data_IF_679644448918
#
_entry.id   IF_679644448918
#
_cell.length_a   1.000
_cell.length_b   1.000
_cell.length_c   1.000
_cell.angle_alpha   90.00
_cell.angle_beta   90.00
_cell.angle_gamma   90.00
#
_symmetry.space_group_name_H-M   'P 1'
#
loop_
_entity.id
_entity.type
_entity.pdbx_description
1 polymer ?
#
# COMPACT_ATOMS: atom_id res chain seq x y z
N UNK A 1 -10.11 4.98 -14.62
CA UNK A 1 -9.87 4.28 -13.57
C UNK A 1 -8.62 4.04 -12.95
N UNK A 2 -8.06 4.25 -11.84
CA UNK A 2 -6.61 4.91 -11.55
C UNK A 2 -6.46 3.18 -11.36
N UNK A 3 -5.53 2.75 -12.28
CA UNK A 3 -4.89 1.20 -10.95
C UNK A 3 -4.19 1.55 -10.04
N UNK A 4 -4.40 0.99 -8.88
CA UNK A 4 -3.92 1.26 -8.12
C UNK A 4 -2.59 0.24 -7.90
N UNK A 5 -1.38 0.44 -7.89
CA UNK A 5 -0.04 0.04 -8.11
C UNK A 5 0.12 -1.00 -6.86
N UNK A 6 -0.23 -2.21 -6.99
CA UNK A 6 -0.16 -2.63 -5.55
C UNK A 6 1.69 -3.42 -5.30
N UNK A 7 2.28 -3.44 -4.30
CA UNK A 7 3.52 -3.97 -3.85
C UNK A 7 3.67 -4.42 -2.92
N UNK A 8 4.46 -5.43 -3.09
CA UNK A 8 4.38 -6.98 -2.16
C UNK A 8 5.79 -6.73 -1.65
N UNK A 9 6.46 -6.51 -0.50
CA UNK A 9 7.89 -6.88 0.21
C UNK A 9 7.78 -7.86 0.59
N UNK A 10 8.87 -8.61 0.54
CA UNK A 10 8.94 -9.97 1.15
C UNK A 10 10.09 -10.04 1.59
N UNK A 11 10.75 -11.47 2.37
CA UNK A 11 11.72 -11.57 2.32
C UNK A 11 12.22 -12.86 2.27
N UNK A 12 14.01 -12.99 1.62
CA UNK A 12 14.34 -14.45 1.42
C UNK A 12 13.51 -15.99 3.14
N UNK A 13 13.97 -15.09 4.02
CA UNK A 13 13.28 -15.57 5.55
C UNK A 13 12.43 -15.62 6.05
N UNK A 14 11.11 -15.35 5.42
CA UNK A 14 9.71 -15.11 6.01
C UNK A 14 8.76 -16.27 5.43
N UNK A 15 8.07 -17.10 6.54
CA UNK A 15 7.14 -18.05 6.20
C UNK A 15 5.62 -17.71 5.71
N UNK A 16 5.63 -16.39 6.49
CA UNK A 16 4.23 -15.63 6.13
C UNK A 16 4.11 -15.02 4.80
N UNK A 17 5.34 -15.13 4.03
CA UNK A 17 5.21 -13.86 2.76
C UNK A 17 4.65 -14.82 1.36
N UNK A 18 4.92 -15.86 1.33
CA UNK A 18 4.03 -16.97 0.42
C UNK A 18 2.36 -17.08 0.74
N UNK A 19 2.09 -16.68 2.16
CA UNK A 19 0.28 -16.98 2.31
C UNK A 19 -0.04 -15.51 1.50
N UNK A 20 0.35 -14.36 1.82
CA UNK A 20 0.42 -13.12 1.38
C UNK A 20 0.41 -13.20 -0.17
N UNK A 21 1.43 -13.56 -0.96
CA UNK A 21 1.36 -13.88 -2.41
C UNK A 21 0.51 -14.43 -3.11
N UNK A 22 0.58 -15.69 -2.55
CA UNK A 22 -1.32 -16.89 -2.38
C UNK A 22 -2.48 -15.91 -3.02
N UNK A 23 -2.97 -15.35 -1.55
CA UNK A 23 -3.88 -14.45 -0.92
C UNK A 23 -4.49 -13.56 -2.67
N UNK A 24 -2.62 -12.75 -2.85
CA UNK A 24 -3.01 -11.67 -3.94
C UNK A 24 -3.28 -12.22 -5.06
N UNK A 25 -2.84 -13.47 -5.69
CA UNK A 25 -3.38 -14.44 -6.89
C UNK A 25 -4.61 -14.79 -6.47
N UNK A 26 -5.12 -15.06 -5.42
CA UNK A 26 -6.48 -16.01 -5.63
C UNK A 26 -7.71 -14.80 -5.73
N UNK A 27 -7.03 -13.63 -5.84
CA UNK A 27 -8.12 -12.36 -5.65
C UNK A 27 -7.81 -11.60 -7.48
N UNK A 28 -7.35 -12.43 -8.11
CA UNK A 28 -6.30 -11.82 -9.58
C UNK A 28 -5.92 -10.28 -9.59
N UNK A 29 -5.31 -10.11 -8.49
CA UNK A 29 -4.74 -8.75 -8.30
C UNK A 29 -3.32 -8.97 -8.69
N UNK A 30 -3.06 -7.65 -10.01
CA UNK A 30 -1.51 -7.64 -10.06
C UNK A 30 -0.65 -7.11 -8.92
N UNK A 31 0.28 -7.13 -8.87
CA UNK A 31 0.97 -7.11 -7.67
C UNK A 31 2.65 -6.92 -8.40
N UNK A 32 3.44 -6.41 -7.42
CA UNK A 32 5.09 -6.36 -7.67
C UNK A 32 5.52 -7.08 -6.19
N UNK A 33 6.18 -7.97 -6.65
CA UNK A 33 7.15 -8.41 -5.37
C UNK A 33 8.56 -8.02 -5.31
N UNK A 34 9.10 -7.60 -3.87
CA UNK A 34 10.57 -7.11 -3.90
C UNK A 34 11.08 -7.56 -2.85
N UNK A 35 12.10 -8.48 -3.15
CA UNK A 35 12.77 -9.23 -1.75
C UNK A 35 13.70 -8.44 -1.21
N UNK A 36 13.34 -7.68 0.35
CA UNK A 36 14.11 -6.74 1.12
C UNK A 36 15.55 -7.38 1.67
N UNK A 37 15.67 -8.85 1.60
CA UNK A 37 16.60 -9.05 1.98
C UNK A 37 17.75 -9.40 0.85
N UNK A 38 17.58 -9.43 -0.68
CA UNK A 38 18.44 -9.44 -1.74
C UNK A 38 18.64 -8.00 -2.08
N UNK A 39 17.47 -6.89 -1.64
CA UNK A 39 17.49 -5.91 -2.12
C UNK A 39 17.61 -4.79 -1.21
N UNK A 40 19.29 -4.54 -0.65
CA UNK A 40 18.87 -3.32 0.34
C UNK A 40 18.60 -1.90 0.10
N UNK A 41 17.75 -1.62 -1.47
CA UNK A 41 17.58 -0.66 -1.69
C UNK A 41 15.98 -0.24 -1.34
N UNK A 42 15.32 -1.54 -2.00
CA UNK A 42 14.00 -1.71 -1.45
C UNK A 42 13.46 -1.78 0.30
N UNK A 43 14.18 -2.39 0.81
CA UNK A 43 14.75 -2.15 2.40
C UNK A 43 14.24 -0.90 3.07
N UNK A 44 15.48 0.29 2.17
CA UNK A 44 15.27 1.42 2.54
C UNK A 44 13.80 2.12 2.12
N UNK A 45 13.68 2.06 1.10
CA UNK A 45 12.22 2.29 0.24
C UNK A 45 10.98 2.29 1.03
N UNK A 46 10.82 0.56 1.51
CA UNK A 46 10.01 0.22 2.56
C UNK A 46 9.75 0.93 3.72
N UNK A 47 11.00 0.85 4.08
CA UNK A 47 11.63 1.91 5.68
C UNK A 47 10.96 3.33 5.72
N UNK A 48 11.38 4.13 4.18
CA UNK A 48 10.69 5.52 4.11
C UNK A 48 9.52 5.16 3.97
N UNK A 49 9.00 4.77 3.08
CA UNK A 49 7.25 4.70 3.70
C UNK A 49 6.77 4.21 4.19
N UNK A 50 6.73 3.19 5.08
CA UNK A 50 6.60 2.82 6.66
C UNK A 50 6.50 3.40 7.93
N UNK A 51 8.00 3.66 7.83
CA UNK A 51 9.10 3.93 9.18
C UNK A 51 8.78 2.69 10.36
N UNK A 52 8.36 1.11 9.58
CA UNK A 52 8.86 0.22 9.67
C UNK A 52 9.60 -0.95 8.83
N UNK A 53 10.50 -1.71 10.06
CA UNK A 53 11.32 -2.65 9.41
C UNK A 53 10.65 -3.99 9.41
N UNK A 54 9.52 -4.07 9.51
CA UNK A 54 8.85 -5.63 9.52
C UNK A 54 8.18 -6.05 7.93
N UNK A 55 8.33 -6.93 7.79
CA UNK A 55 7.91 -7.57 6.74
C UNK A 55 6.95 -9.19 7.24
N UNK A 56 6.15 -9.40 7.22
CA UNK A 56 5.79 -9.08 5.05
C UNK A 56 4.83 -7.36 5.18
N UNK A 57 4.99 -6.71 4.52
CA UNK A 57 4.84 -4.87 3.74
C UNK A 57 3.58 -5.39 2.83
N UNK A 58 2.78 -4.80 2.81
CA UNK A 58 2.17 -4.30 1.10
C UNK A 58 2.12 -2.47 1.33
N UNK A 59 2.01 -2.13 -0.07
CA UNK A 59 1.89 -0.82 -0.44
C UNK A 59 0.75 -1.13 -1.33
N UNK A 60 -0.32 -0.42 -1.13
CA UNK A 60 -1.57 -0.30 -2.35
C UNK A 60 -1.88 1.46 -2.67
N UNK A 61 -0.95 1.50 -3.92
CA UNK A 61 -1.41 3.09 -4.00
C UNK A 61 -1.23 4.38 -3.01
N UNK A 62 -0.03 3.96 -2.18
CA UNK A 62 0.28 5.05 -0.76
C UNK A 62 -0.44 4.58 0.07
N UNK A 63 -1.01 3.23 0.16
CA UNK A 63 -1.79 2.77 1.32
C UNK A 63 -0.92 1.68 2.03
N UNK A 64 0.09 1.86 3.12
CA UNK A 64 0.76 1.32 3.80
C UNK A 64 -0.11 -0.17 4.85
N UNK A 65 0.13 -1.51 4.57
CA UNK A 65 -0.30 -2.44 5.36
C UNK A 65 0.99 -3.40 6.12
N UNK A 66 1.37 -3.26 7.00
CA UNK A 66 2.34 -4.07 8.15
C UNK A 66 1.76 -5.47 8.62
N UNK A 67 2.32 -6.62 8.02
CA UNK A 67 2.09 -7.85 8.71
C UNK A 67 0.75 -8.57 7.63
N UNK A 68 0.92 -10.01 7.84
CA UNK A 68 -0.35 -10.70 7.24
C UNK A 68 -1.70 -10.57 7.95
N UNK A 69 -2.23 -9.51 7.48
CA UNK A 69 -3.53 -9.13 7.83
C UNK A 69 -4.76 -9.39 6.53
N UNK A 70 -5.39 -10.04 6.63
CA UNK A 70 -6.30 -10.05 5.26
C UNK A 70 -6.99 -9.06 5.12
N UNK A 71 -7.94 -8.95 6.02
CA UNK A 71 -8.58 -7.92 6.47
C UNK A 71 -8.30 -6.47 6.21
N UNK A 72 -7.27 -6.11 6.64
CA UNK A 72 -6.67 -4.95 5.91
C UNK A 72 -6.02 -4.95 4.68
N UNK A 73 -5.89 -6.36 4.29
CA UNK A 73 -5.73 -5.78 2.67
C UNK A 73 -6.76 -5.54 1.94
N UNK A 74 -7.52 -6.36 2.48
CA UNK A 74 -8.93 -6.29 1.46
C UNK A 74 -9.60 -5.07 1.51
N UNK A 75 -9.66 -4.53 2.70
CA UNK A 75 -9.79 -3.27 2.82
C UNK A 75 -8.84 -1.96 2.22
N UNK A 76 -7.66 -2.12 2.08
CA UNK A 76 -7.05 -1.10 1.45
C UNK A 76 -7.46 -1.04 0.16
N UNK A 77 -7.39 -2.57 -0.65
CA UNK A 77 -8.00 -2.70 -1.82
C UNK A 77 -9.07 -2.17 -2.37
N UNK A 78 -10.23 -2.46 -1.75
CA UNK A 78 -11.47 -1.67 -1.95
C UNK A 78 -11.94 -0.31 -1.33
N UNK A 79 -11.02 0.03 -0.59
CA UNK A 79 -11.02 1.31 -0.08
C UNK A 79 -11.14 2.64 -1.15
N UNK A 80 -11.71 3.76 -1.30
CA UNK A 80 -11.64 4.32 -1.87
C UNK A 80 -10.46 5.01 -1.44
N UNK A 81 -9.40 5.95 -2.55
CA UNK A 81 -8.13 6.79 -2.54
C UNK A 81 -9.24 7.96 -1.39
N UNK A 82 -8.17 7.93 -0.43
CA UNK A 82 -8.90 9.26 0.65
C UNK A 82 -8.30 10.63 0.42
N UNK A 83 -8.19 11.17 -0.93
CA UNK A 83 -8.18 11.91 -1.19
C UNK A 83 -7.64 13.76 0.04
N UNK A 84 -7.28 13.03 0.34
CA UNK A 84 -6.90 14.19 1.60
C UNK A 84 -6.92 15.84 1.86
N UNK A 85 -7.86 16.17 0.07
CA UNK A 85 -8.01 17.23 -0.37
C UNK A 85 -9.41 17.54 -0.84
N UNK A 86 -10.21 16.61 -0.63
CA UNK A 86 -11.98 16.71 -0.75
C UNK A 86 -12.75 17.33 0.46
N UNK A 87 -12.12 18.03 1.07
CA UNK A 87 -12.23 18.26 2.40
C UNK A 87 -12.26 19.49 2.94
N UNK A 88 -11.24 20.77 1.57
CA UNK A 88 -10.95 21.43 2.34
C UNK A 88 -11.16 22.90 0.62
N UNK A 89 -12.34 22.34 -0.18
CA UNK A 89 -12.22 23.32 -1.70
C UNK A 89 -13.85 23.54 -1.54
N UNK A 90 -14.53 24.00 0.25
CA UNK A 90 -15.64 24.74 -0.30
C UNK A 90 -15.91 25.52 0.32
N UNK A 91 -15.09 26.63 1.10
CA UNK A 91 -14.74 27.91 2.14
C UNK A 91 -13.99 28.76 1.79
N UNK A 92 -14.00 29.06 0.13
CA UNK A 92 -13.52 30.05 0.27
C UNK A 92 -14.03 30.72 -1.08
N UNK A 93 -14.88 31.29 -0.71
CA UNK A 93 -16.31 32.01 -1.57
C UNK A 93 -15.64 33.25 -1.41
N UNK A 94 -14.55 33.80 -2.57
CA UNK A 94 -13.98 35.25 -2.41
C UNK A 94 -15.26 36.04 -2.53
N UNK A 95 -14.88 37.13 -1.94
CA UNK A 95 -15.80 38.24 -2.05
C UNK A 95 -15.58 39.38 -3.49
N UNK A 96 -16.10 38.77 -4.44
CA UNK A 96 -16.23 39.48 -5.46
C UNK A 96 -17.21 38.94 -6.57
N UNK A 97 -18.31 39.26 -7.17
CA UNK A 97 -19.21 39.34 -7.85
C UNK A 97 -20.72 39.96 -7.11
N UNK A 98 -21.04 41.18 -7.70
CA UNK A 98 -22.25 42.39 -7.23
C UNK A 98 -22.03 42.93 -5.92
#
# INVERSE_FOLDING_TARGET
MEEKKVILYTSQNCPFCGNVKTFLKQRGIEFEEYDVSSNQEKAVEMFKKSGKRSVPMLDIGGRIVVGFDPVQIEKALNAPRLDRNSALSNLFFDPFDQ
#
